data_IF_260777556946
#
_entry.id   IF_260777556946
#
_cell.length_a   1.000
_cell.length_b   1.000
_cell.length_c   1.000
_cell.angle_alpha   90.00
_cell.angle_beta   90.00
_cell.angle_gamma   90.00
#
_symmetry.space_group_name_H-M   'P 1'
#
loop_
_entity.id
_entity.type
_entity.pdbx_description
1 polymer ?
#
# COMPACT_ATOMS: atom_id res chain seq x y z
N UNK A 1 24.17 -4.09 -7.15
CA UNK A 1 24.90 -5.41 -7.50
C UNK A 1 22.94 -6.43 -7.43
N UNK A 2 23.64 -8.09 -7.93
CA UNK A 2 22.24 -8.53 -7.75
C UNK A 2 22.72 -9.67 -7.60
N UNK A 3 21.73 -11.07 -6.11
CA UNK A 3 22.03 -12.42 -5.99
C UNK A 3 21.33 -12.97 -6.75
N UNK A 4 21.77 -14.34 -6.53
CA UNK A 4 20.76 -15.53 -7.76
C UNK A 4 19.82 -16.19 -6.32
N UNK A 5 18.77 -16.59 -6.65
CA UNK A 5 17.91 -17.82 -5.62
C UNK A 5 17.16 -18.42 -6.66
N UNK A 6 17.72 -19.59 -5.58
CA UNK A 6 17.02 -21.15 -6.18
C UNK A 6 16.33 -21.52 -5.21
N UNK A 7 15.43 -21.93 -5.45
CA UNK A 7 14.45 -23.39 -4.96
C UNK A 7 14.02 -24.31 -5.36
N UNK A 8 14.58 -25.72 -4.61
CA UNK A 8 14.04 -27.13 -4.70
C UNK A 8 13.47 -27.57 -3.71
N UNK A 9 12.49 -28.48 -3.78
CA UNK A 9 11.99 -29.11 -2.55
C UNK A 9 10.15 -29.57 -3.04
N UNK A 10 9.96 -30.18 -2.06
CA UNK A 10 8.50 -30.58 -2.18
C UNK A 10 7.33 -29.76 -1.95
N UNK A 11 7.70 -28.21 -1.03
CA UNK A 11 6.87 -27.45 -0.50
C UNK A 11 6.96 -26.00 -1.58
N UNK A 12 7.88 -26.30 -2.98
CA UNK A 12 8.20 -25.19 -3.63
C UNK A 12 7.17 -25.74 -5.40
N UNK A 13 7.20 -24.31 -5.91
CA UNK A 13 6.44 -24.72 -6.89
C UNK A 13 7.64 -25.31 -7.86
N UNK A 14 7.56 -26.29 -8.97
CA UNK A 14 8.00 -26.76 -9.89
C UNK A 14 8.26 -25.72 -11.10
N UNK A 15 9.01 -25.36 -11.64
CA UNK A 15 9.79 -24.96 -12.98
C UNK A 15 8.94 -23.45 -13.40
N UNK A 16 9.27 -22.89 -11.83
CA UNK A 16 8.32 -21.78 -11.88
C UNK A 16 9.59 -20.39 -11.99
N UNK A 17 8.93 -19.52 -13.35
CA UNK A 17 10.44 -17.97 -12.88
C UNK A 17 9.68 -17.10 -12.02
N UNK A 18 10.30 -16.31 -11.25
CA UNK A 18 9.26 -15.45 -10.46
C UNK A 18 10.13 -13.98 -10.13
N UNK A 19 9.36 -12.95 -10.24
CA UNK A 19 10.18 -11.27 -10.13
C UNK A 19 10.57 -11.14 -9.30
N UNK A 20 11.87 -10.37 -9.48
CA UNK A 20 12.84 -9.66 -8.26
C UNK A 20 12.50 -9.85 -6.97
N UNK A 21 13.11 -10.14 -6.16
CA UNK A 21 12.37 -9.73 -4.45
C UNK A 21 13.78 -9.52 -3.80
N UNK A 22 13.78 -8.86 -2.32
CA UNK A 22 14.46 -8.25 -1.52
C UNK A 22 14.67 -9.64 -1.12
N UNK A 23 16.01 -9.79 -0.29
CA UNK A 23 16.94 -10.99 0.26
C UNK A 23 15.86 -10.96 2.00
N UNK A 24 15.49 -9.86 2.31
CA UNK A 24 14.89 -9.55 3.28
C UNK A 24 13.64 -10.94 3.67
N UNK A 25 13.38 -10.99 2.60
CA UNK A 25 11.52 -11.84 2.56
C UNK A 25 11.69 -13.11 2.87
N UNK A 26 13.61 -13.62 2.68
CA UNK A 26 13.72 -15.26 2.72
C UNK A 26 13.79 -15.68 4.23
N UNK A 27 13.42 -14.75 5.58
CA UNK A 27 13.55 -15.04 6.58
C UNK A 27 12.21 -15.70 6.81
N UNK A 28 11.00 -15.25 6.58
CA UNK A 28 9.75 -15.16 6.62
C UNK A 28 9.58 -16.32 5.73
N UNK A 29 9.95 -16.70 4.66
CA UNK A 29 9.78 -17.95 3.90
C UNK A 29 9.97 -19.04 4.26
N UNK A 30 11.61 -19.08 4.95
CA UNK A 30 11.91 -20.23 5.37
C UNK A 30 11.32 -20.45 6.81
N UNK A 31 10.46 -19.65 7.55
CA UNK A 31 9.71 -19.76 9.02
C UNK A 31 8.67 -20.42 8.66
N UNK A 32 7.94 -20.17 7.09
CA UNK A 32 7.14 -21.29 6.37
C UNK A 32 7.35 -22.35 6.49
N UNK A 33 8.22 -22.40 5.54
CA UNK A 33 8.97 -23.91 4.92
C UNK A 33 9.07 -25.25 6.37
N UNK A 34 9.63 -24.18 7.48
CA UNK A 34 9.58 -25.00 8.84
C UNK A 34 8.58 -25.28 9.58
N UNK A 35 7.17 -24.36 9.36
CA UNK A 35 5.94 -24.08 9.51
C UNK A 35 6.35 -23.97 11.39
N UNK A 36 6.74 -22.37 11.57
CA UNK A 36 7.34 -21.93 12.64
C UNK A 36 6.90 -20.59 12.76
N UNK A 37 6.46 -20.06 13.66
CA UNK A 37 6.10 -18.31 13.46
C UNK A 37 7.30 -17.33 13.43
N UNK A 38 8.09 -16.37 12.53
CA UNK A 38 8.72 -15.85 12.29
C UNK A 38 8.99 -14.95 13.81
N UNK A 39 9.61 -14.51 14.19
CA UNK A 39 9.38 -13.12 14.96
C UNK A 39 10.02 -11.86 14.12
N UNK A 40 9.38 -10.46 14.63
CA UNK A 40 9.57 -9.38 14.19
C UNK A 40 10.89 -9.16 13.11
N UNK A 41 10.38 -8.79 11.81
CA UNK A 41 11.20 -8.80 11.08
C UNK A 41 11.09 -7.68 9.58
N UNK A 42 12.09 -7.15 9.01
CA UNK A 42 11.70 -6.11 8.16
C UNK A 42 10.81 -6.65 6.94
N UNK A 43 10.84 -8.53 6.42
CA UNK A 43 10.15 -8.58 5.94
C UNK A 43 8.66 -8.71 5.43
N UNK A 44 8.05 -8.69 4.44
CA UNK A 44 6.27 -8.44 4.31
C UNK A 44 5.70 -10.05 4.10
N UNK A 45 5.50 -10.18 5.42
CA UNK A 45 5.29 -11.90 5.30
C UNK A 45 3.85 -12.33 4.97
N UNK A 46 4.22 -13.12 3.91
CA UNK A 46 3.21 -13.75 2.75
C UNK A 46 3.98 -13.29 1.42
N UNK A 47 4.38 -12.47 1.18
CA UNK A 47 5.16 -11.61 -0.31
C UNK A 47 5.41 -12.78 -1.02
N UNK A 48 6.40 -13.58 -0.41
CA UNK A 48 6.75 -15.02 -1.08
C UNK A 48 5.73 -16.46 -0.95
N UNK A 49 4.44 -16.16 -1.45
CA UNK A 49 3.88 -17.02 -1.30
C UNK A 49 3.34 -17.77 -2.80
N UNK A 50 3.98 -16.15 -3.65
CA UNK A 50 3.72 -17.17 -4.88
C UNK A 50 4.32 -18.19 -5.26
N UNK A 51 5.92 -18.38 -4.91
CA UNK A 51 6.84 -19.24 -4.56
C UNK A 51 6.48 -20.93 -4.36
N UNK A 52 5.49 -21.10 -2.93
CA UNK A 52 4.87 -22.08 -2.77
C UNK A 52 3.92 -22.82 -3.22
N UNK A 53 3.72 -24.30 -3.19
CA UNK A 53 2.81 -24.90 -4.29
C UNK A 53 1.17 -24.91 -2.71
N UNK A 54 1.84 -24.87 -1.73
CA UNK A 54 0.87 -24.07 -0.37
C UNK A 54 0.94 -23.58 0.34
N UNK A 55 0.84 -22.36 0.49
CA UNK A 55 1.23 -21.29 1.51
C UNK A 55 1.00 -21.63 2.83
N UNK A 56 2.03 -21.42 3.98
CA UNK A 56 1.58 -21.79 5.56
C UNK A 56 0.85 -20.66 5.62
N UNK A 57 0.74 -19.63 5.78
CA UNK A 57 0.65 -18.09 5.87
C UNK A 57 -0.56 -17.66 5.24
N UNK A 58 -1.94 -17.09 5.32
CA UNK A 58 -2.54 -16.55 4.63
C UNK A 58 -2.73 -14.77 4.81
N UNK A 59 -1.64 -13.69 4.38
CA UNK A 59 -1.74 -12.45 5.13
C UNK A 59 -3.34 -11.85 4.58
N UNK A 60 -3.49 -11.07 5.95
CA UNK A 60 -4.79 -10.48 5.28
C UNK A 60 -4.81 -8.93 5.53
N UNK A 61 -4.94 -8.10 5.24
CA UNK A 61 -5.09 -6.63 4.90
C UNK A 61 -5.47 -6.17 6.82
N UNK A 62 -4.27 -5.26 6.63
CA UNK A 62 -4.26 -4.53 8.24
C UNK A 62 -5.52 -3.81 8.31
N UNK A 63 -6.42 -3.85 9.69
CA UNK A 63 -7.31 -3.54 10.07
C UNK A 63 -6.98 -1.46 10.20
N UNK A 64 -7.62 -0.82 9.56
CA UNK A 64 -7.86 0.69 9.77
C UNK A 64 -8.13 0.87 10.93
N UNK A 65 -7.18 1.70 11.31
CA UNK A 65 -7.14 2.27 12.74
C UNK A 65 -7.95 3.50 13.23
N UNK A 66 -7.81 4.49 12.39
CA UNK A 66 -8.96 5.66 12.30
C UNK A 66 -10.04 5.80 11.15
N UNK A 67 -10.77 6.07 11.48
CA UNK A 67 -11.89 5.86 10.70
C UNK A 67 -12.03 7.24 10.04
N UNK A 68 -13.01 7.25 8.46
CA UNK A 68 -13.26 8.97 8.02
C UNK A 68 -13.70 9.55 8.73
N UNK A 69 -13.31 11.21 8.94
CA UNK A 69 -13.78 11.88 9.93
C UNK A 69 -14.95 12.73 9.19
N UNK A 70 -16.02 13.02 9.43
CA UNK A 70 -16.79 13.64 8.58
C UNK A 70 -16.90 15.36 8.69
N UNK A 71 -16.45 15.49 7.56
CA UNK A 71 -16.61 17.09 7.10
C UNK A 71 -17.60 17.76 6.72
N UNK A 72 -18.47 18.01 6.95
CA UNK A 72 -19.49 18.91 6.52
C UNK A 72 -19.44 19.77 5.90
N UNK A 73 -20.10 20.50 4.65
CA UNK A 73 -19.90 21.76 4.24
C UNK A 73 -20.36 22.67 5.02
N UNK A 74 -20.05 23.57 5.87
CA UNK A 74 -20.33 24.75 6.60
C UNK A 74 -21.00 26.06 6.40
N UNK A 75 -19.59 26.85 5.36
CA UNK A 75 -19.95 27.30 4.29
C UNK A 75 -19.10 27.44 2.70
N UNK A 76 -20.33 28.29 2.06
CA UNK A 76 -19.41 28.28 0.20
C UNK A 76 -18.12 29.35 0.53
N UNK A 77 -17.87 30.11 1.20
CA UNK A 77 -17.22 30.98 1.12
C UNK A 77 -15.94 30.63 2.03
N UNK A 78 -14.67 30.95 1.98
CA UNK A 78 -13.29 30.42 2.43
C UNK A 78 -13.38 31.50 4.07
N UNK A 79 -13.47 31.15 5.23
CA UNK A 79 -13.62 32.14 6.51
C UNK A 79 -11.96 32.56 6.02
N UNK A 80 -10.97 32.37 5.58
CA UNK A 80 -9.35 33.01 5.55
C UNK A 80 -9.15 32.67 4.35
N UNK A 81 -9.11 33.51 3.30
CA UNK A 81 -8.24 33.69 1.86
C UNK A 81 -7.16 33.05 1.65
N UNK A 82 -6.03 32.94 2.70
CA UNK A 82 -4.57 31.87 3.20
C UNK A 82 -3.93 33.10 2.27
N UNK A 83 -3.62 34.31 1.89
CA UNK A 83 -3.37 35.13 0.77
C UNK A 83 -3.63 34.74 -0.55
N UNK A 84 -4.38 33.50 -0.89
CA UNK A 84 -4.54 33.56 -2.36
C UNK A 84 -5.20 34.63 -2.68
N UNK A 85 -5.10 34.62 -4.08
CA UNK A 85 -6.07 35.38 -5.40
C UNK A 85 -6.25 34.42 -6.38
N UNK A 86 -7.80 34.51 -7.09
CA UNK A 86 -7.94 33.85 -8.16
C UNK A 86 -8.33 34.95 -9.03
N UNK A 87 -7.89 35.42 -10.42
CA UNK A 87 -8.53 36.51 -10.96
C UNK A 87 -9.81 36.36 -11.91
N UNK A 88 -9.88 35.15 -12.00
CA UNK A 88 -10.97 34.42 -12.98
C UNK A 88 -12.12 34.52 -12.01
N UNK A 89 -11.91 34.55 -11.08
CA UNK A 89 -13.07 34.64 -10.10
C UNK A 89 -14.01 36.30 -9.69
N UNK A 90 -12.80 37.09 -10.41
CA UNK A 90 -13.42 38.42 -10.04
C UNK A 90 -14.21 39.20 -11.03
N UNK A 91 -14.11 38.90 -11.75
CA UNK A 91 -14.79 38.98 -13.16
C UNK A 91 -16.08 38.83 -13.36
N UNK A 92 -17.06 37.91 -12.29
CA UNK A 92 -18.31 37.52 -12.34
C UNK A 92 -19.56 38.10 -11.56
N UNK A 93 -19.08 39.44 -11.18
CA UNK A 93 -19.92 40.02 -10.24
C UNK A 93 -20.09 41.26 -10.69
N UNK A 94 -19.42 41.84 -11.92
CA UNK A 94 -19.67 43.18 -12.88
C UNK A 94 -20.71 42.72 -13.44
N UNK A 95 -21.35 41.40 -14.24
CA UNK A 95 -22.26 41.30 -14.85
C UNK A 95 -24.15 41.08 -14.52
N UNK A 96 -24.06 42.06 -13.39
CA UNK A 96 -25.57 42.19 -12.75
C UNK A 96 -26.08 43.22 -12.06
N UNK A 97 -25.88 44.47 -13.03
CA UNK A 97 -26.43 45.82 -12.91
C UNK A 97 -26.34 46.73 -14.08
N UNK A 98 -26.82 46.31 -15.26
CA UNK A 98 -27.37 47.33 -16.19
C UNK A 98 -28.68 46.55 -16.66
N UNK A 99 -29.78 47.39 -16.04
CA UNK A 99 -30.80 47.84 -16.31
C UNK A 99 -31.54 49.27 -15.99
#
# INVERSE_FOLDING_TARGET
MHAMFVSYGPKFKNVTEIEPFSNIELYNLMCDLLQITPIENNGTHGSMNHVLREPYFIPAHPEERSGPTSFPLISLTPTDSLGCTCDALVGIITIKLII
#
